data_IF_617271835701
#
_entry.id   IF_617271835701
#
_cell.length_a   1.000
_cell.length_b   1.000
_cell.length_c   1.000
_cell.angle_alpha   90.00
_cell.angle_beta   90.00
_cell.angle_gamma   90.00
#
_symmetry.space_group_name_H-M   'P 1'
#
loop_
_entity.id
_entity.type
_entity.pdbx_description
1 polymer ?
#
# COMPACT_ATOMS: atom_id res chain seq x y z
N UNK A 1 -13.55 11.83 3.43
CA UNK A 1 -12.47 11.83 3.85
C UNK A 1 -11.97 10.67 4.61
N UNK A 2 -12.31 10.14 5.34
CA UNK A 2 -12.15 8.56 6.49
C UNK A 2 -12.60 7.22 5.21
N UNK A 3 -13.52 7.62 4.61
CA UNK A 3 -13.57 6.47 4.23
C UNK A 3 -12.23 5.55 2.96
N UNK A 4 -12.07 7.03 2.32
CA UNK A 4 -11.17 6.97 1.21
C UNK A 4 -9.50 6.65 1.65
N UNK A 5 -9.39 7.32 2.90
CA UNK A 5 -8.11 7.45 3.46
C UNK A 5 -8.05 5.78 4.12
N UNK A 6 -8.67 4.94 4.93
CA UNK A 6 -8.88 3.91 5.50
C UNK A 6 -8.50 3.20 4.58
N UNK A 7 -9.48 2.78 2.91
CA UNK A 7 -9.42 2.21 1.66
C UNK A 7 -7.75 2.16 1.48
N UNK A 8 -7.39 3.43 1.40
CA UNK A 8 -5.79 3.62 0.91
C UNK A 8 -4.76 2.74 2.45
N UNK A 9 -5.02 3.12 3.41
CA UNK A 9 -4.37 2.65 4.04
C UNK A 9 -4.35 0.98 4.25
N UNK A 10 -5.42 0.22 4.36
CA UNK A 10 -5.98 -1.13 4.41
C UNK A 10 -5.01 -1.81 3.17
N UNK A 11 -4.89 -0.84 1.29
CA UNK A 11 -3.86 -1.10 0.42
C UNK A 11 -2.44 -1.21 0.83
N UNK A 12 -1.98 -0.19 1.32
CA UNK A 12 -0.61 -0.16 1.67
C UNK A 12 -0.28 -1.49 2.88
N UNK A 13 -1.13 -1.42 3.79
CA UNK A 13 -0.65 -2.61 4.71
C UNK A 13 -0.62 -4.16 4.29
N UNK A 14 -1.31 -4.56 3.22
CA UNK A 14 -1.58 -5.30 2.62
C UNK A 14 -0.77 -5.24 1.68
N UNK A 15 -0.03 -4.75 0.72
CA UNK A 15 1.33 -4.88 0.23
C UNK A 15 2.08 -4.79 0.89
N UNK A 16 2.06 -4.19 2.21
CA UNK A 16 3.54 -4.42 2.75
C UNK A 16 3.39 -5.92 3.54
N UNK A 17 2.79 -6.74 4.06
CA UNK A 17 2.65 -7.62 4.11
C UNK A 17 3.13 -8.63 3.25
N UNK A 18 2.39 -8.50 1.82
CA UNK A 18 2.82 -9.25 0.65
C UNK A 18 4.59 -8.82 0.18
N UNK A 19 4.41 -7.95 0.33
CA UNK A 19 6.27 -7.39 -0.05
C UNK A 19 7.02 -8.07 1.42
N UNK A 20 6.76 -7.74 2.53
CA UNK A 20 7.15 -8.56 3.71
C UNK A 20 7.30 -9.94 3.41
N UNK A 21 6.50 -10.61 2.92
CA UNK A 21 6.59 -12.25 2.85
C UNK A 21 7.44 -12.68 2.04
N UNK A 22 7.41 -11.88 0.82
CA UNK A 22 8.19 -12.05 -0.56
C UNK A 22 9.77 -11.26 -0.06
N UNK A 23 10.43 -10.61 0.86
CA UNK A 23 11.25 -10.30 1.17
C UNK A 23 11.99 -11.58 2.06
N UNK A 24 11.69 -11.89 2.98
CA UNK A 24 12.06 -13.03 4.25
C UNK A 24 12.26 -14.48 3.19
N UNK A 25 11.08 -14.86 2.55
CA UNK A 25 10.61 -16.17 2.01
C UNK A 25 11.01 -16.12 0.82
N UNK A 26 11.03 -15.54 -0.06
CA UNK A 26 11.13 -15.56 -1.64
C UNK A 26 9.71 -15.80 -2.45
N UNK A 27 8.81 -16.18 -1.57
CA UNK A 27 7.84 -16.55 -2.41
C UNK A 27 7.05 -15.34 -2.93
N UNK A 28 6.34 -15.32 -4.02
CA UNK A 28 5.59 -13.69 -4.14
C UNK A 28 4.14 -14.19 -4.48
N UNK A 29 3.87 -14.42 -2.92
CA UNK A 29 2.18 -14.16 -2.78
C UNK A 29 1.54 -13.53 -3.63
N UNK A 30 1.71 -12.18 -3.74
CA UNK A 30 0.77 -11.91 -4.50
C UNK A 30 0.95 -12.44 -5.95
N UNK A 31 1.93 -12.49 -6.45
CA UNK A 31 1.42 -13.65 -8.36
C UNK A 31 0.67 -14.73 -7.80
N UNK A 32 1.10 -15.39 -6.67
CA UNK A 32 -0.08 -16.40 -6.38
C UNK A 32 -1.59 -16.22 -6.45
N UNK A 33 -1.49 -15.20 -5.56
CA UNK A 33 -3.01 -14.33 -5.65
C UNK A 33 -3.81 -14.02 -6.65
N UNK A 34 -2.84 -13.33 -7.50
CA UNK A 34 -3.32 -12.98 -8.91
C UNK A 34 -3.05 -13.90 -9.99
N UNK A 35 -3.23 -15.33 -9.18
CA UNK A 35 -3.48 -16.59 -10.28
C UNK A 35 -2.39 -16.43 -11.43
N UNK A 36 -1.47 -15.84 -11.29
CA UNK A 36 -0.17 -15.52 -12.06
C UNK A 36 -0.46 -14.88 -13.17
N UNK A 37 -1.35 -13.89 -13.13
CA UNK A 37 -1.56 -12.97 -13.95
C UNK A 37 -0.73 -11.82 -14.01
N UNK A 38 0.17 -11.71 -14.52
CA UNK A 38 1.37 -10.27 -14.65
C UNK A 38 0.54 -8.98 -14.85
N UNK A 39 -0.63 -9.06 -15.33
CA UNK A 39 -1.47 -7.94 -15.35
C UNK A 39 -1.53 -7.31 -14.50
N UNK A 40 -2.44 -8.39 -13.53
CA UNK A 40 -2.99 -8.13 -12.45
C UNK A 40 -2.30 -7.72 -11.38
N UNK A 41 -1.16 -8.39 -11.43
CA UNK A 41 0.14 -7.80 -10.21
C UNK A 41 0.70 -6.14 -10.76
N UNK A 42 0.49 -6.07 -11.89
CA UNK A 42 1.26 -4.44 -12.04
C UNK A 42 -0.26 -3.32 -11.50
N UNK A 43 -1.50 -4.08 -12.10
CA UNK A 43 -2.60 -3.25 -11.48
C UNK A 43 -2.74 -2.96 -9.36
N UNK A 44 -2.31 -3.99 -9.54
CA UNK A 44 -2.19 -3.89 -7.50
C UNK A 44 -1.03 -2.88 -7.18
N UNK A 45 0.04 -2.86 -7.66
CA UNK A 45 1.02 -2.28 -7.64
C UNK A 45 0.51 -0.85 -7.73
N UNK A 46 -0.45 -0.26 -9.26
CA UNK A 46 -0.81 0.76 -9.23
C UNK A 46 -1.63 1.74 -8.44
N UNK A 47 -2.33 0.54 -8.23
CA UNK A 47 -3.35 1.10 -7.05
C UNK A 47 -2.62 1.52 -5.67
N UNK A 48 -1.51 0.43 -5.36
CA UNK A 48 -0.72 0.89 -4.04
C UNK A 48 0.27 1.88 -4.21
N UNK A 49 0.44 2.33 -5.33
CA UNK A 49 1.39 3.70 -5.52
C UNK A 49 0.54 4.56 -5.41
N UNK A 50 -0.81 5.12 -6.28
CA UNK A 50 -1.73 6.23 -5.72
C UNK A 50 -1.70 6.35 -4.36
N UNK A 51 -1.95 5.26 -4.03
CA UNK A 51 -2.85 5.07 -2.11
C UNK A 51 -1.42 5.91 -1.39
N UNK A 52 -0.30 5.34 -1.51
CA UNK A 52 0.97 5.77 -1.17
C UNK A 52 0.93 7.73 -0.85
N UNK A 53 0.95 7.74 -2.09
CA UNK A 53 0.89 9.07 -2.88
C UNK A 53 -0.12 10.08 -2.06
N UNK A 54 -1.20 9.28 -1.97
CA UNK A 54 -2.73 9.86 -1.09
C UNK A 54 -1.92 10.10 0.47
N UNK A 55 -1.71 9.13 1.16
CA UNK A 55 -1.21 8.97 2.73
C UNK A 55 -0.27 9.72 2.32
N UNK A 56 0.55 10.30 1.82
CA UNK A 56 2.08 11.15 2.21
C UNK A 56 1.55 12.46 2.15
N UNK A 57 0.91 12.79 0.99
CA UNK A 57 0.00 14.19 0.92
C UNK A 57 -0.53 14.78 2.27
N UNK A 58 -1.68 13.60 2.69
CA UNK A 58 -2.13 13.68 3.98
C UNK A 58 -1.17 14.00 4.66
N UNK A 59 -0.46 13.07 5.33
CA UNK A 59 0.62 13.41 6.01
C UNK A 59 0.84 15.10 6.49
N UNK A 60 1.71 15.17 4.81
CA UNK A 60 2.28 16.43 4.86
C UNK A 60 0.74 17.77 4.92
N UNK A 61 -0.17 17.76 4.43
CA UNK A 61 -0.81 18.88 5.04
C UNK A 61 -1.55 18.94 6.15
N UNK A 62 -2.21 17.55 6.58
CA UNK A 62 -3.00 17.94 8.55
C UNK A 62 -1.13 18.35 9.15
N UNK A 63 0.20 17.46 9.01
CA UNK A 63 1.35 17.82 9.94
C UNK A 63 0.69 17.56 11.08
N UNK A 64 0.39 16.40 11.62
CA UNK A 64 -0.25 15.82 12.92
C UNK A 64 0.85 16.02 14.00
N UNK A 65 2.19 16.31 13.78
CA UNK A 65 3.22 16.26 14.74
C UNK A 65 3.80 17.49 15.10
N UNK A 66 3.06 19.01 14.51
CA UNK A 66 3.19 20.21 14.58
C UNK A 66 3.09 20.99 16.13
N UNK A 67 2.57 20.04 16.82
CA UNK A 67 2.91 20.36 18.62
C UNK A 67 3.12 19.28 19.33
N UNK A 68 4.12 18.35 19.16
CA UNK A 68 4.97 17.35 19.53
C UNK A 68 6.61 18.34 20.13
N UNK A 69 6.32 19.02 21.52
CA UNK A 69 7.41 19.35 22.02
C UNK A 69 8.47 18.26 22.86
#
# INVERSE_FOLDING_TARGET
MRLSATICLLNLVLLGICGGIYAFSGFNLLYFICFENMTAVRIVLGICFVSALFSLYALIAFKPFRGLK
#
